data_IF_168587019621
#
_entry.id   IF_168587019621
#
_cell.length_a   1.000
_cell.length_b   1.000
_cell.length_c   1.000
_cell.angle_alpha   90.00
_cell.angle_beta   90.00
_cell.angle_gamma   90.00
#
_symmetry.space_group_name_H-M   'P 1'
#
loop_
_entity.id
_entity.type
_entity.pdbx_description
1 polymer ?
#
# COMPACT_ATOMS: atom_id res chain seq x y z
N UNK A 1 -6.63 2.07 -10.48
CA UNK A 1 -6.47 0.16 -10.16
C UNK A 1 -5.10 -0.36 -11.01
N UNK A 2 -4.19 -1.21 -10.02
CA UNK A 2 -3.62 -1.86 -10.08
C UNK A 2 -3.63 -3.73 -10.34
N UNK A 3 -2.86 -4.25 -11.56
CA UNK A 3 -3.06 -5.40 -11.05
C UNK A 3 -1.50 -6.27 -10.86
N UNK A 4 -1.55 -7.13 -9.50
CA UNK A 4 -0.46 -7.52 -9.15
C UNK A 4 -0.68 -9.12 -9.91
N UNK A 5 0.68 -9.23 -10.46
CA UNK A 5 0.86 -10.90 -11.38
C UNK A 5 -0.52 -10.99 -12.82
N UNK A 6 -0.91 -10.17 -13.06
CA UNK A 6 -1.76 -9.98 -13.96
C UNK A 6 -3.73 -10.36 -13.70
N UNK A 7 -3.83 -11.06 -12.70
CA UNK A 7 -4.60 -11.54 -11.83
C UNK A 7 -5.12 -10.81 -10.39
N UNK A 8 -4.52 -10.59 -9.90
CA UNK A 8 -4.52 -9.63 -8.61
C UNK A 8 -5.19 -8.54 -8.37
N UNK A 9 -6.35 -8.17 -7.97
CA UNK A 9 -6.04 -6.65 -7.93
C UNK A 9 -5.93 -5.79 -7.01
N UNK A 10 -4.91 -5.08 -6.85
CA UNK A 10 -4.41 -4.24 -5.60
C UNK A 10 -4.60 -3.05 -5.71
N UNK A 11 -4.55 -2.08 -4.66
CA UNK A 11 -4.49 -0.72 -4.49
C UNK A 11 -2.89 -0.43 -4.40
N UNK A 12 -2.33 0.83 -5.74
CA UNK A 12 -0.91 1.08 -5.29
C UNK A 12 -1.79 2.83 -4.85
N UNK A 13 -1.01 2.80 -3.76
CA UNK A 13 -0.53 4.42 -3.65
C UNK A 13 1.25 4.43 -2.91
N UNK A 14 0.83 5.93 -3.92
CA UNK A 14 2.17 6.28 -3.96
C UNK A 14 2.16 7.88 -2.86
N UNK A 15 3.72 7.79 -2.17
CA UNK A 15 4.13 8.36 -1.83
C UNK A 15 4.34 9.68 -1.79
N UNK A 16 4.56 11.15 -1.46
CA UNK A 16 5.13 11.98 -2.15
C UNK A 16 7.04 12.13 -1.17
N UNK A 17 8.08 12.27 -2.27
CA UNK A 17 9.19 11.82 -1.51
C UNK A 17 9.56 13.61 0.09
N UNK A 18 10.18 12.54 0.65
CA UNK A 18 10.08 13.71 2.17
C UNK A 18 8.97 13.23 3.01
N UNK A 19 8.47 12.56 2.82
CA UNK A 19 7.37 12.59 3.99
C UNK A 19 7.76 11.62 4.96
N UNK A 20 8.63 10.81 4.63
CA UNK A 20 9.41 9.68 5.48
C UNK A 20 10.74 9.21 5.20
N UNK A 21 12.02 8.75 6.19
CA UNK A 21 13.04 7.83 5.82
C UNK A 21 12.42 6.45 5.29
N UNK A 22 13.26 5.94 4.72
CA UNK A 22 13.25 4.73 4.26
C UNK A 22 13.38 3.35 5.16
N UNK A 23 14.00 3.74 6.22
CA UNK A 23 14.41 2.94 7.39
C UNK A 23 13.06 2.92 8.07
N UNK A 24 12.43 3.49 8.98
CA UNK A 24 11.39 4.46 9.44
C UNK A 24 10.38 3.08 8.83
N UNK A 25 10.19 4.01 7.76
CA UNK A 25 9.09 3.09 6.73
C UNK A 25 8.86 1.37 6.82
N UNK A 26 10.14 1.29 6.53
CA UNK A 26 10.60 -0.37 6.93
C UNK A 26 9.99 -0.89 8.20
N UNK A 27 10.24 -0.30 8.96
CA UNK A 27 10.26 -0.45 10.21
C UNK A 27 8.30 -1.16 10.39
N UNK A 28 7.82 0.50 10.11
CA UNK A 28 6.23 0.16 9.93
C UNK A 28 5.73 -0.55 8.69
N UNK A 29 6.32 -0.79 7.69
CA UNK A 29 5.96 -2.06 6.95
C UNK A 29 5.83 -3.56 7.48
N UNK A 30 6.90 -3.35 7.94
CA UNK A 30 7.19 -5.12 8.62
C UNK A 30 6.07 -5.31 9.95
N UNK A 31 5.64 -4.06 10.74
CA UNK A 31 4.30 -4.29 11.32
C UNK A 31 3.28 -4.32 10.82
N UNK A 32 2.97 -3.76 9.91
CA UNK A 32 1.56 -4.12 8.99
C UNK A 32 1.78 -5.16 8.01
N UNK A 33 2.61 -5.76 7.58
CA UNK A 33 2.44 -6.85 7.17
C UNK A 33 2.36 -8.63 8.00
N UNK A 34 2.75 -7.78 9.75
CA UNK A 34 2.60 -8.67 10.83
C UNK A 34 0.94 -8.88 10.76
N UNK A 35 0.13 -7.76 11.20
CA UNK A 35 -1.34 -7.41 11.13
C UNK A 35 -2.09 -8.03 10.10
N UNK A 36 -2.19 -9.74 9.97
CA UNK A 36 -3.40 -10.08 9.33
C UNK A 36 -4.50 -10.09 10.26
N UNK A 37 -5.62 -9.22 9.84
CA UNK A 37 -7.43 -9.55 10.44
C UNK A 37 -8.26 -9.23 9.23
N UNK A 38 -9.47 -9.65 9.30
CA UNK A 38 -10.45 -9.69 8.56
C UNK A 38 -10.62 -8.30 8.33
N UNK A 39 -10.09 -7.47 9.19
CA UNK A 39 -10.93 -5.86 8.86
C UNK A 39 -9.96 -4.72 9.07
N UNK A 40 -8.98 -5.89 8.64
CA UNK A 40 -7.34 -4.60 8.42
C UNK A 40 -7.10 -4.81 6.67
N UNK A 41 -6.86 -4.33 5.81
CA UNK A 41 -5.82 -3.67 4.56
C UNK A 41 -5.07 -4.94 4.80
N UNK A 42 -4.30 -5.74 3.89
CA UNK A 42 -3.34 -6.41 3.70
C UNK A 42 -2.69 -5.80 2.86
N UNK A 43 -1.19 -5.79 3.75
CA UNK A 43 -0.05 -4.96 3.02
C UNK A 43 0.11 -6.49 2.08
N UNK A 44 0.76 -6.02 0.53
CA UNK A 44 1.24 -7.63 -0.26
C UNK A 44 2.87 -6.73 -0.56
N UNK A 45 3.04 -5.85 -0.76
CA UNK A 45 4.35 -4.89 -1.09
C UNK A 45 4.79 -3.44 -0.84
N UNK A 46 6.08 -3.44 -0.72
CA UNK A 46 6.29 -1.69 -0.37
C UNK A 46 7.56 -1.53 -1.34
N UNK A 47 7.85 -0.86 -2.08
CA UNK A 47 8.95 -0.25 -2.72
C UNK A 47 9.31 1.16 -1.70
N UNK A 48 10.62 0.63 -1.41
CA UNK A 48 11.16 1.77 -0.84
C UNK A 48 12.53 2.38 -1.84
N UNK A 49 12.75 2.60 -3.07
CA UNK A 49 13.22 3.32 -4.43
C UNK A 49 12.15 4.45 -4.26
N UNK A 50 12.55 5.58 -4.20
CA UNK A 50 11.61 6.77 -4.56
C UNK A 50 11.19 6.85 -5.83
N UNK A 51 10.13 7.78 -6.37
CA UNK A 51 9.18 7.66 -5.12
C UNK A 51 8.29 6.23 -4.34
N UNK A 52 8.37 6.40 -2.61
CA UNK A 52 7.51 5.35 -2.53
C UNK A 52 6.55 4.57 -2.60
N UNK A 53 6.11 3.91 -3.02
CA UNK A 53 4.86 3.21 -3.46
C UNK A 53 4.36 1.60 -2.36
N UNK A 54 3.19 1.91 -2.07
CA UNK A 54 2.46 0.64 -1.18
C UNK A 54 1.48 -0.02 -2.09
N UNK A 55 1.93 -0.99 -1.87
CA UNK A 55 0.89 -2.13 -2.71
C UNK A 55 -0.06 -3.11 -1.44
N UNK A 56 -1.59 -2.70 -1.76
CA UNK A 56 -1.81 -3.45 -0.79
C UNK A 56 -3.68 -4.07 -1.47
N UNK A 57 -4.53 -4.53 -0.87
CA UNK A 57 -5.32 -5.60 -1.21
C UNK A 57 -6.38 -4.46 -1.66
N UNK A 58 -7.14 -4.80 -2.88
CA UNK A 58 -8.13 -3.99 -3.28
C UNK A 58 -9.55 -3.94 -2.48
N UNK A 59 -9.90 -3.59 -1.77
CA UNK A 59 -11.04 -3.81 -1.09
C UNK A 59 -12.54 -2.44 -1.90
N UNK A 60 -13.76 -3.07 -2.57
CA UNK A 60 -14.37 -3.09 -3.15
C UNK A 60 -15.41 -2.13 -2.30
N UNK A 61 -15.79 -2.51 -1.08
CA UNK A 61 -17.08 -2.12 -0.44
C UNK A 61 -17.27 -1.52 0.36
N UNK A 62 -15.80 -0.86 1.16
CA UNK A 62 -16.43 -0.30 2.59
C UNK A 62 -14.45 0.46 3.11
N UNK A 63 -14.96 2.00 2.91
CA UNK A 63 -13.95 2.79 3.33
C UNK A 63 -12.71 3.67 2.25
N UNK A 64 -13.61 4.92 1.82
CA UNK A 64 -12.55 5.62 0.86
C UNK A 64 -11.52 5.18 0.06
N UNK A 65 -11.39 4.02 -0.53
CA UNK A 65 -10.68 3.21 -1.78
C UNK A 65 -10.82 4.69 -2.57
N UNK A 66 -10.88 5.80 -2.35
CA UNK A 66 -10.85 6.57 -3.67
C UNK A 66 -9.18 6.77 -4.10
N UNK A 67 -8.98 6.36 -5.31
CA UNK A 67 -7.55 5.60 -5.78
C UNK A 67 -6.68 7.63 -5.29
N UNK A 68 -6.25 7.02 -4.53
CA UNK A 68 -5.34 8.60 -3.86
C UNK A 68 -4.44 8.90 -5.03
N UNK A 69 -4.04 8.55 -6.39
CA UNK A 69 -3.87 9.01 -7.81
C UNK A 69 -5.05 10.34 -8.17
N UNK A 70 -5.35 11.02 -7.19
CA UNK A 70 -5.55 12.61 -7.11
C UNK A 70 -4.48 12.54 -8.47
N UNK A 71 -5.19 13.00 -9.48
CA UNK A 71 -4.71 13.87 -10.99
C UNK A 71 -3.68 14.62 -9.93
#
# INVERSE_FOLDING_TARGET
MGYYNGHTKVAVKSLKQGSMSPDAFLAEANLMKQLQHQRLVRLYAVVTQEPIYIITEYMENGGRCRPLCSC
#
